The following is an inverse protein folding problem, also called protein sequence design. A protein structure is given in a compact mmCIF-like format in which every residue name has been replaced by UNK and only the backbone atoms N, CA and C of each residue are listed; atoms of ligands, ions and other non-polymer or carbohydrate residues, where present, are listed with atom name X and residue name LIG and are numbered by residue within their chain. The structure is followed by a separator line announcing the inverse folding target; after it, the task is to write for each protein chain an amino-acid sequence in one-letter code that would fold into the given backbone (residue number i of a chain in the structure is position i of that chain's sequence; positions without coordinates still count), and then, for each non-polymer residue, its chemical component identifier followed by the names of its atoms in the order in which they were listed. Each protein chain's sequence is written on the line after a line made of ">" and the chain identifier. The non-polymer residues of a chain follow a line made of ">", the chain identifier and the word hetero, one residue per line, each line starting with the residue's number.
data_IF_554558434165
#
_entry.id   IF_554558434165
#
_cell.length_a   1.000
_cell.length_b   1.000
_cell.length_c   1.000
_cell.angle_alpha   90.00
_cell.angle_beta   90.00
_cell.angle_gamma   90.00
#
_symmetry.space_group_name_H-M   'P 1'
#
loop_
_entity.id
_entity.type
_entity.pdbx_description
1 polymer ?
#
# COMPACT_ATOMS: atom_id res chain seq x y z
N UNK A 1 -37.32 -19.78 -56.94
CA UNK A 1 -35.55 -19.97 -57.80
C UNK A 1 -35.57 -18.27 -57.88
N UNK A 2 -34.69 -18.06 -57.02
CA UNK A 2 -34.12 -16.49 -57.09
C UNK A 2 -32.87 -16.44 -57.70
N UNK A 3 -32.51 -15.72 -58.70
CA UNK A 3 -30.93 -15.61 -59.23
C UNK A 3 -30.11 -14.89 -58.53
N UNK A 4 -29.05 -15.11 -58.39
CA UNK A 4 -27.96 -14.16 -58.50
C UNK A 4 -27.32 -13.41 -58.76
N UNK A 5 -26.69 -12.14 -58.39
CA UNK A 5 -26.09 -11.17 -59.08
C UNK A 5 -24.35 -11.48 -59.14
N UNK A 6 -24.21 -11.39 -60.24
CA UNK A 6 -22.30 -11.44 -60.75
C UNK A 6 -21.49 -10.62 -60.12
N UNK A 7 -20.37 -11.01 -59.64
CA UNK A 7 -19.46 -9.97 -58.94
C UNK A 7 -18.64 -9.60 -60.06
N UNK A 8 -18.32 -7.87 -60.60
CA UNK A 8 -17.37 -7.47 -61.11
C UNK A 8 -16.23 -7.00 -60.20
N UNK A 9 -14.86 -7.58 -60.87
CA UNK A 9 -13.87 -7.00 -60.27
C UNK A 9 -13.32 -6.16 -61.52
N UNK A 10 -12.75 -4.84 -60.38
CA UNK A 10 -11.62 -3.56 -60.94
C UNK A 10 -10.90 -3.34 -60.00
N UNK A 11 -9.72 -3.42 -61.19
CA UNK A 11 -8.33 -2.86 -60.76
C UNK A 11 -8.03 -1.71 -60.09
N UNK A 12 -6.68 -2.11 -58.90
CA UNK A 12 -5.80 -1.38 -58.69
C UNK A 12 -5.50 0.30 -58.99
N UNK A 13 -6.34 1.10 -57.75
CA UNK A 13 -5.96 2.74 -57.78
C UNK A 13 -5.47 2.42 -56.23
N UNK A 14 -3.92 3.05 -56.57
CA UNK A 14 -3.39 3.40 -55.51
C UNK A 14 -3.39 4.85 -54.78
N UNK A 15 -4.87 4.70 -54.09
CA UNK A 15 -4.89 6.07 -53.31
C UNK A 15 -4.05 6.22 -51.87
N UNK A 16 -3.31 7.47 -52.10
CA UNK A 16 -2.60 7.54 -50.87
C UNK A 16 -3.29 8.15 -49.48
N UNK A 17 -3.49 7.21 -48.78
CA UNK A 17 -4.41 7.37 -47.53
C UNK A 17 -3.83 8.90 -47.31
N UNK A 18 -4.19 9.57 -47.17
CA UNK A 18 -4.21 10.69 -46.21
C UNK A 18 -4.25 10.06 -44.75
N UNK A 19 -3.34 10.39 -43.78
CA UNK A 19 -3.38 10.20 -42.54
C UNK A 19 -4.80 11.53 -41.95
N UNK A 20 -6.11 10.48 -41.93
CA UNK A 20 -6.71 11.65 -40.69
C UNK A 20 -6.48 11.48 -39.75
N UNK A 21 -6.03 13.18 -39.39
CA UNK A 21 -5.56 13.12 -37.69
C UNK A 21 -6.50 13.62 -36.90
N UNK A 22 -6.84 12.47 -36.27
CA UNK A 22 -7.61 12.14 -35.24
C UNK A 22 -8.34 13.57 -34.54
N UNK A 23 -8.76 14.20 -34.32
CA UNK A 23 -9.36 15.75 -33.96
C UNK A 23 -9.65 15.39 -32.60
N UNK A 24 -8.55 15.62 -31.87
CA UNK A 24 -8.75 15.69 -30.57
C UNK A 24 -10.00 16.05 -29.25
N UNK A 25 -10.23 15.53 -28.69
CA UNK A 25 -11.46 15.41 -28.01
C UNK A 25 -11.28 16.86 -27.11
N UNK A 26 -11.82 17.94 -27.49
CA UNK A 26 -11.49 19.47 -26.65
C UNK A 26 -11.95 19.58 -24.91
N UNK A 27 -11.42 19.71 -24.72
CA UNK A 27 -11.54 20.04 -22.88
C UNK A 27 -12.64 20.20 -22.07
N UNK A 28 -13.35 19.80 -21.16
CA UNK A 28 -14.31 20.17 -20.36
C UNK A 28 -13.47 21.15 -19.62
N UNK A 29 -14.35 22.19 -18.86
CA UNK A 29 -14.22 23.22 -17.78
C UNK A 29 -13.64 22.51 -16.40
N UNK A 30 -12.95 22.44 -15.90
CA UNK A 30 -12.01 22.20 -14.65
C UNK A 30 -13.70 21.81 -13.43
N UNK A 31 -14.35 22.61 -13.39
CA UNK A 31 -15.70 22.01 -12.36
C UNK A 31 -16.58 21.25 -13.21
N UNK A 32 -16.44 21.09 -14.73
CA UNK A 32 -17.76 19.95 -15.09
C UNK A 32 -16.31 18.56 -14.86
N UNK A 33 -15.70 19.09 -15.21
CA UNK A 33 -14.47 17.60 -15.03
C UNK A 33 -14.77 16.81 -13.73
N UNK A 34 -14.28 17.90 -12.87
CA UNK A 34 -14.43 16.98 -11.30
C UNK A 34 -15.58 16.68 -10.63
N UNK A 35 -16.66 17.16 -11.36
CA UNK A 35 -18.05 16.61 -11.31
C UNK A 35 -18.39 15.17 -11.99
N UNK A 36 -17.19 14.65 -12.85
CA UNK A 36 -17.69 13.74 -14.04
C UNK A 36 -18.45 13.93 -14.80
N UNK A 37 -19.40 15.15 -14.90
CA UNK A 37 -20.39 15.64 -16.01
C UNK A 37 -20.05 16.25 -17.23
N UNK A 38 -20.81 16.05 -18.58
CA UNK A 38 -21.19 16.77 -19.75
C UNK A 38 -21.33 18.78 -19.61
N UNK A 39 -20.14 18.94 -20.38
CA UNK A 39 -19.86 20.72 -20.05
C UNK A 39 -20.12 20.89 -21.58
N UNK A 40 -20.99 22.35 -22.06
CA UNK A 40 -21.36 22.72 -23.25
C UNK A 40 -20.30 23.42 -23.69
N UNK A 41 -19.23 23.49 -22.83
CA UNK A 41 -17.83 24.76 -23.00
C UNK A 41 -18.32 25.79 -23.59
N UNK A 42 -19.21 26.42 -23.16
CA UNK A 42 -19.32 27.84 -23.78
C UNK A 42 -18.38 28.62 -22.29
N UNK A 43 -17.77 29.99 -22.18
CA UNK A 43 -17.09 30.48 -21.43
C UNK A 43 -18.18 31.74 -20.72
N UNK A 44 -18.86 32.01 -19.79
CA UNK A 44 -18.87 30.49 -18.75
C UNK A 44 -20.12 29.54 -19.43
N UNK A 45 -19.95 28.39 -18.94
CA UNK A 45 -20.44 27.11 -18.83
C UNK A 45 -21.92 27.37 -18.96
N UNK A 46 -22.87 27.10 -19.16
CA UNK A 46 -24.05 26.55 -19.32
C UNK A 46 -24.75 26.39 -18.06
N UNK A 47 -23.77 25.10 -17.37
CA UNK A 47 -23.78 24.73 -15.83
C UNK A 47 -23.40 25.28 -14.82
N UNK A 48 -22.09 25.61 -14.98
CA UNK A 48 -21.12 26.44 -13.89
C UNK A 48 -22.57 27.83 -13.84
N UNK A 49 -22.71 28.36 -14.94
CA UNK A 49 -23.61 29.89 -14.55
C UNK A 49 -24.87 29.40 -14.04
N UNK A 50 -25.82 28.58 -14.07
CA UNK A 50 -27.19 28.04 -13.14
C UNK A 50 -26.19 27.38 -11.53
N UNK A 51 -25.14 26.98 -11.27
CA UNK A 51 -25.17 26.50 -9.93
C UNK A 51 -24.13 27.77 -9.33
N UNK A 52 -24.00 28.88 -9.91
CA UNK A 52 -23.46 30.25 -9.52
C UNK A 52 -22.13 30.30 -9.03
N UNK A 53 -21.56 29.09 -9.46
CA UNK A 53 -20.10 28.99 -9.54
C UNK A 53 -19.11 28.88 -10.60
N UNK A 54 -17.53 29.44 -10.01
CA UNK A 54 -16.79 30.21 -11.01
C UNK A 54 -16.37 28.80 -12.11
N UNK A 55 -16.15 29.36 -13.24
CA UNK A 55 -16.09 28.35 -14.58
C UNK A 55 -14.73 28.76 -15.08
N UNK A 56 -13.94 27.65 -14.61
CA UNK A 56 -12.35 28.02 -15.26
C UNK A 56 -11.78 26.81 -16.50
N UNK A 57 -11.09 27.10 -17.42
CA UNK A 57 -10.53 26.69 -18.20
C UNK A 57 -9.10 26.58 -18.32
N UNK A 58 -8.58 26.50 -16.94
CA UNK A 58 -6.83 27.34 -17.19
C UNK A 58 -6.16 26.18 -17.26
N UNK A 59 -6.71 24.82 -17.05
CA UNK A 59 -5.70 23.40 -17.65
C UNK A 59 -6.02 23.27 -19.08
N UNK A 60 -7.02 23.33 -19.52
CA UNK A 60 -6.98 22.97 -20.81
C UNK A 60 -6.10 24.47 -21.80
N UNK A 61 -5.76 25.27 -21.32
CA UNK A 61 -4.97 26.59 -21.80
C UNK A 61 -3.95 26.21 -21.52
N UNK A 62 -3.31 25.71 -20.60
CA UNK A 62 -1.63 24.93 -20.11
C UNK A 62 -1.92 24.05 -21.41
N UNK A 63 -2.26 22.88 -21.71
CA UNK A 63 -2.86 21.84 -22.35
C UNK A 63 -2.06 22.60 -24.01
N UNK A 64 -2.60 23.84 -24.76
CA UNK A 64 -2.67 24.38 -25.77
C UNK A 64 -1.01 24.99 -26.17
N UNK A 65 -0.39 25.16 -24.93
CA UNK A 65 1.06 25.66 -24.80
C UNK A 65 2.11 24.96 -25.89
N UNK A 66 2.37 25.16 -26.99
CA UNK A 66 3.27 24.39 -27.93
C UNK A 66 4.23 23.98 -27.02
N UNK A 67 4.63 22.86 -27.24
CA UNK A 67 5.70 22.09 -25.91
C UNK A 67 6.90 22.18 -26.94
N UNK A 68 7.44 23.32 -27.71
CA UNK A 68 8.70 22.86 -28.61
C UNK A 68 9.48 24.51 -28.05
N UNK A 69 9.53 24.97 -27.03
CA UNK A 69 10.32 26.16 -26.32
C UNK A 69 10.84 26.02 -25.27
N UNK A 70 10.74 24.88 -24.65
CA UNK A 70 11.74 24.67 -23.72
C UNK A 70 13.21 24.24 -23.66
N UNK A 71 14.33 25.28 -23.32
CA UNK A 71 15.78 25.04 -23.70
C UNK A 71 15.80 24.07 -23.54
N UNK A 72 16.48 22.84 -23.59
CA UNK A 72 16.72 21.54 -23.21
C UNK A 72 18.26 22.22 -22.21
N UNK A 73 18.26 22.09 -21.31
CA UNK A 73 19.38 22.78 -20.45
C UNK A 73 20.18 21.73 -20.63
N UNK A 74 21.68 21.80 -20.91
CA UNK A 74 22.54 21.46 -21.53
C UNK A 74 23.73 20.31 -20.50
N UNK A 75 23.74 19.59 -21.37
CA UNK A 75 24.46 18.03 -20.35
C UNK A 75 25.82 18.68 -19.66
N UNK A 76 26.10 18.31 -18.23
CA UNK A 76 27.47 18.26 -17.75
C UNK A 76 27.78 16.91 -17.93
N UNK A 77 28.94 16.88 -18.39
CA UNK A 77 30.04 16.00 -18.86
C UNK A 77 30.89 15.03 -17.26
N UNK A 78 30.35 13.87 -17.52
CA UNK A 78 30.47 12.41 -16.68
C UNK A 78 32.03 11.94 -17.01
N UNK A 79 32.99 12.48 -16.85
CA UNK A 79 34.45 12.47 -16.91
C UNK A 79 35.43 12.31 -15.25
N UNK A 80 35.10 11.87 -14.71
CA UNK A 80 35.52 11.68 -12.99
C UNK A 80 35.64 10.46 -12.14
N UNK A 81 35.94 9.72 -12.69
CA UNK A 81 35.11 8.59 -11.06
C UNK A 81 35.96 6.65 -12.37
N UNK A 82 37.13 7.24 -12.20
CA UNK A 82 37.62 5.28 -12.96
C UNK A 82 38.88 4.90 -12.05
N UNK A 83 39.14 5.81 -11.09
CA UNK A 83 40.34 5.33 -10.78
C UNK A 83 41.27 5.07 -9.22
N UNK A 84 39.78 4.41 -8.77
CA UNK A 84 40.03 3.33 -7.60
C UNK A 84 39.27 2.23 -7.37
N UNK A 85 39.94 1.39 -7.80
CA UNK A 85 39.98 -0.39 -7.92
C UNK A 85 40.52 -1.01 -8.04
N UNK A 86 41.97 -1.12 -7.56
CA UNK A 86 43.09 -1.41 -7.69
C UNK A 86 44.27 -1.31 -6.29
N UNK A 87 43.24 -2.08 -5.22
CA UNK A 87 44.22 -2.86 -4.08
C UNK A 87 43.63 -3.79 -3.23
N UNK A 88 44.22 -4.84 -2.80
CA UNK A 88 43.67 -6.12 -2.10
C UNK A 88 43.88 -7.20 -2.72
N UNK A 89 44.52 -7.53 -3.17
CA UNK A 89 45.31 -9.31 -3.40
C UNK A 89 46.22 -9.14 -2.79
N UNK A 90 46.27 -10.08 -1.58
CA UNK A 90 47.74 -10.51 -0.94
C UNK A 90 47.73 -10.70 0.31
N UNK A 91 46.74 -12.30 0.59
CA UNK A 91 47.94 -13.26 1.51
C UNK A 91 47.07 -14.33 1.81
N UNK A 92 47.63 -15.67 1.39
CA UNK A 92 48.12 -16.70 1.91
C UNK A 92 47.67 -17.63 3.02
N UNK A 93 47.95 -18.69 1.83
CA UNK A 93 47.35 -19.99 2.86
C UNK A 93 48.35 -20.54 3.31
N UNK A 94 48.32 -21.37 4.84
CA UNK A 94 48.98 -22.59 4.08
C UNK A 94 48.12 -23.71 4.51
N UNK A 95 49.10 -24.90 4.02
CA UNK A 95 48.30 -26.12 3.56
C UNK A 95 48.42 -26.97 4.87
N UNK A 96 47.79 -28.06 5.03
CA UNK A 96 47.92 -29.41 5.98
C UNK A 96 47.10 -30.60 5.66
N UNK A 97 47.99 -31.96 5.41
CA UNK A 97 46.69 -32.78 4.53
C UNK A 97 46.24 -33.42 5.66
N UNK A 98 45.22 -34.35 5.18
CA UNK A 98 45.46 -36.21 5.38
C UNK A 98 44.35 -36.78 6.68
N UNK A 99 43.00 -37.12 5.78
CA UNK A 99 42.67 -38.59 6.11
C UNK A 99 42.49 -39.50 7.77
N UNK A 100 41.07 -39.36 7.89
CA UNK A 100 40.87 -40.49 8.67
C UNK A 100 39.15 -41.32 8.94
N UNK A 101 39.04 -41.48 8.90
CA UNK A 101 37.63 -42.35 9.20
C UNK A 101 37.62 -43.00 10.54
N UNK A 102 36.69 -42.51 11.79
CA UNK A 102 36.69 -43.94 12.62
C UNK A 102 35.35 -43.01 13.23
N UNK A 103 34.11 -44.08 13.58
CA UNK A 103 33.07 -44.24 13.94
C UNK A 103 33.36 -44.13 15.90
N UNK A 104 32.63 -43.23 16.70
CA UNK A 104 31.84 -43.75 17.61
C UNK A 104 31.20 -42.90 18.34
N UNK A 105 30.34 -42.72 19.46
CA UNK A 105 29.62 -41.87 20.27
C UNK A 105 30.62 -41.68 21.40
N UNK A 106 30.15 -40.59 21.76
CA UNK A 106 30.02 -40.31 23.36
C UNK A 106 29.49 -38.47 23.69
N UNK A 107 28.58 -38.86 24.50
CA UNK A 107 28.13 -37.60 25.68
C UNK A 107 29.22 -36.91 26.15
N UNK A 108 29.23 -35.89 26.48
CA UNK A 108 29.48 -34.67 27.44
C UNK A 108 29.71 -33.41 27.15
N UNK A 109 29.36 -32.53 27.81
CA UNK A 109 29.21 -31.39 28.22
C UNK A 109 30.70 -30.24 27.98
N UNK A 110 30.85 -29.75 27.66
CA UNK A 110 31.46 -28.21 28.29
C UNK A 110 31.37 -27.31 27.50
N UNK A 111 31.73 -25.82 28.46
CA UNK A 111 31.74 -24.62 28.75
C UNK A 111 32.70 -24.49 27.26
N UNK A 112 32.04 -23.05 26.63
CA UNK A 112 32.66 -22.23 25.28
C UNK A 112 33.13 -21.14 26.35
N UNK A 113 34.22 -20.62 26.19
CA UNK A 113 34.75 -19.87 27.38
C UNK A 113 35.18 -18.70 26.19
N UNK A 114 34.78 -17.57 26.32
CA UNK A 114 34.28 -16.28 25.73
C UNK A 114 36.16 -15.76 25.54
N UNK A 115 36.35 -15.48 24.12
CA UNK A 115 37.67 -15.07 23.44
C UNK A 115 36.89 -13.74 23.60
N UNK A 116 37.70 -12.56 24.33
CA UNK A 116 37.48 -10.95 24.24
C UNK A 116 37.76 -10.58 22.79
N UNK A 117 36.61 -10.43 21.87
CA UNK A 117 36.68 -9.03 21.07
C UNK A 117 35.82 -8.15 21.90
N UNK A 118 36.69 -6.69 21.83
CA UNK A 118 36.13 -5.64 22.43
C UNK A 118 34.73 -4.91 21.16
N UNK A 119 33.78 -5.76 21.57
CA UNK A 119 32.65 -4.41 20.79
C UNK A 119 31.76 -3.89 21.70
N UNK A 120 32.00 -2.67 20.70
CA UNK A 120 31.19 -1.19 21.77
C UNK A 120 29.71 -2.04 21.35
N UNK A 121 29.78 -2.94 23.14
CA UNK A 121 28.12 -3.10 23.34
C UNK A 121 27.59 -1.39 23.72
N UNK A 122 26.96 -0.85 22.51
CA UNK A 122 25.99 -0.15 22.66
C UNK A 122 24.82 -1.27 22.91
N UNK A 123 24.45 -0.73 24.67
CA UNK A 123 23.52 -1.01 25.08
C UNK A 123 22.34 -1.51 24.67
N UNK A 124 21.77 -1.92 23.86
CA UNK A 124 20.62 -1.92 22.82
C UNK A 124 19.24 -2.18 24.29
N UNK A 125 18.61 -1.00 24.41
CA UNK A 125 17.27 -0.83 24.87
C UNK A 125 17.16 -1.81 23.50
N UNK A 126 16.47 -3.01 23.84
CA UNK A 126 15.19 -3.29 23.27
C UNK A 126 14.41 -2.19 22.84
N UNK A 127 14.25 -1.71 21.71
CA UNK A 127 13.21 -0.51 21.75
C UNK A 127 11.84 -1.12 21.83
N UNK A 128 11.67 -1.85 22.60
CA UNK A 128 10.48 -2.43 23.25
C UNK A 128 9.64 -1.12 23.15
N UNK A 129 9.04 -1.05 21.73
CA UNK A 129 8.36 -0.10 21.17
C UNK A 129 7.14 -0.18 22.03
N UNK A 130 6.73 0.83 23.08
CA UNK A 130 5.88 0.48 23.81
C UNK A 130 4.53 0.40 22.90
N UNK A 131 3.73 -0.70 22.87
CA UNK A 131 2.57 -0.94 22.29
C UNK A 131 1.76 0.00 22.54
N UNK A 132 1.04 0.27 23.91
CA UNK A 132 0.57 1.18 24.33
C UNK A 132 0.72 2.36 24.08
N UNK A 133 1.80 3.26 23.57
CA UNK A 133 2.15 4.46 22.78
C UNK A 133 1.40 4.74 21.72
N UNK A 134 1.61 3.42 21.03
CA UNK A 134 1.15 3.47 19.45
C UNK A 134 -0.29 2.91 19.66
N UNK A 135 -1.24 2.28 20.52
CA UNK A 135 -2.61 2.30 20.76
C UNK A 135 -3.11 3.37 20.74
N UNK A 136 -2.22 5.09 21.95
CA UNK A 136 -3.01 6.19 22.31
C UNK A 136 -2.62 6.73 21.07
N UNK A 137 -1.32 6.58 20.45
CA UNK A 137 -1.65 7.86 19.09
C UNK A 137 -2.35 7.14 17.81
N UNK A 138 -2.82 6.00 17.68
CA UNK A 138 -3.93 5.67 16.66
C UNK A 138 -5.17 5.77 17.06
N UNK A 139 -5.42 6.01 18.85
CA UNK A 139 -6.70 5.95 19.17
C UNK A 139 -6.92 7.73 19.30
N UNK A 140 -5.91 8.56 18.64
CA UNK A 140 -5.92 9.91 18.88
C UNK A 140 -6.61 10.13 17.24
N UNK A 141 -7.69 10.75 17.64
CA UNK A 141 -8.83 11.11 16.28
C UNK A 141 -8.32 11.85 15.23
N UNK A 142 -7.33 12.97 15.65
CA UNK A 142 -7.04 13.90 14.40
C UNK A 142 -5.30 13.17 13.92
N UNK A 143 -4.89 12.09 14.87
CA UNK A 143 -4.04 11.40 14.25
C UNK A 143 -4.17 10.45 13.02
N UNK A 144 -5.32 9.66 13.36
CA UNK A 144 -5.65 8.73 13.06
C UNK A 144 -6.75 8.82 11.74
N UNK A 145 -7.46 10.40 11.71
CA UNK A 145 -7.98 11.02 10.43
C UNK A 145 -7.06 11.48 9.44
N UNK A 146 -6.16 12.11 9.81
CA UNK A 146 -4.96 12.56 9.05
C UNK A 146 -4.33 11.26 8.15
N UNK A 147 -4.22 10.45 9.23
CA UNK A 147 -3.73 8.62 8.14
C UNK A 147 -4.28 8.31 7.47
N UNK A 148 -5.78 8.41 7.86
CA UNK A 148 -6.31 8.14 7.19
C UNK A 148 -6.61 8.96 5.43
N UNK A 149 -6.93 9.83 5.86
CA UNK A 149 -6.95 11.52 4.42
C UNK A 149 -5.74 10.81 3.69
N UNK A 150 -4.41 10.44 4.45
CA UNK A 150 -2.97 10.13 3.18
C UNK A 150 -3.40 9.15 2.63
N UNK A 151 -3.85 8.06 3.21
CA UNK A 151 -4.10 6.92 3.26
C UNK A 151 -4.99 6.69 1.75
N UNK A 152 -6.14 7.63 1.78
CA UNK A 152 -7.11 7.32 0.53
C UNK A 152 -6.50 8.20 -0.57
N UNK A 153 -5.81 9.39 -0.22
CA UNK A 153 -4.81 10.40 -1.14
C UNK A 153 -3.94 9.72 -1.59
N UNK A 154 -2.93 9.02 -1.33
CA UNK A 154 -2.07 8.60 -2.20
C UNK A 154 -1.90 6.61 -2.44
N UNK A 155 -2.11 6.01 -1.58
CA UNK A 155 -2.28 4.70 -1.18
C UNK A 155 -3.30 3.68 -2.42
N UNK A 156 -4.45 4.52 -1.57
CA UNK A 156 -6.13 3.73 -2.32
C UNK A 156 -5.86 3.16 -3.66
N UNK A 157 -5.37 4.42 -4.40
CA UNK A 157 -5.19 3.79 -6.12
C UNK A 157 -4.85 2.62 -5.85
N UNK A 158 -3.85 2.54 -5.23
CA UNK A 158 -2.90 1.15 -5.52
C UNK A 158 -2.91 -0.02 -5.33
N UNK A 159 -3.94 -0.17 -3.72
CA UNK A 159 -4.57 -1.48 -3.16
C UNK A 159 -6.01 -1.35 -3.46
N UNK A 160 -7.01 -0.27 -3.99
CA UNK A 160 -8.39 -0.30 -3.91
C UNK A 160 -9.10 -1.48 -3.07
N UNK A 161 -8.58 -1.01 -2.15
CA UNK A 161 -9.15 -2.19 -1.28
C UNK A 161 -10.43 -1.46 0.11
N UNK A 162 -9.93 -0.31 -0.23
CA UNK A 162 -11.25 0.47 1.14
C UNK A 162 -11.70 1.41 0.97
N UNK A 163 -13.56 1.65 1.09
CA UNK A 163 -14.10 2.58 0.91
C UNK A 163 -13.78 3.29 2.40
N UNK A 164 -13.85 4.78 1.82
CA UNK A 164 -13.70 6.21 2.21
C UNK A 164 -14.56 6.16 3.52
N UNK A 165 -16.48 5.97 3.00
CA UNK A 165 -17.28 5.99 3.75
C UNK A 165 -17.33 5.23 5.05
N UNK A 166 -16.66 3.66 4.78
CA UNK A 166 -16.56 2.43 5.56
C UNK A 166 -16.00 2.84 6.68
N UNK A 167 -14.76 3.09 6.24
CA UNK A 167 -13.36 3.65 7.16
C UNK A 167 -13.63 4.85 7.96
N UNK A 168 -14.37 5.56 7.37
CA UNK A 168 -14.90 7.17 8.70
C UNK A 168 -15.55 6.36 9.40
N UNK A 169 -17.15 5.65 9.05
CA UNK A 169 -17.86 5.03 9.81
C UNK A 169 -17.21 4.33 10.80
N UNK A 170 -16.47 3.17 10.69
CA UNK A 170 -16.02 2.47 11.36
C UNK A 170 -15.16 3.22 12.43
N UNK A 171 -13.90 4.38 12.04
CA UNK A 171 -13.10 5.06 12.93
C UNK A 171 -14.31 6.02 14.01
N UNK A 172 -15.38 6.67 13.34
CA UNK A 172 -16.13 7.86 14.34
C UNK A 172 -17.19 6.87 15.32
N UNK A 173 -17.49 5.41 14.58
CA UNK A 173 -18.79 4.75 15.40
C UNK A 173 -17.71 4.16 16.60
N UNK A 174 -15.93 3.54 16.63
CA UNK A 174 -15.74 2.77 17.46
C UNK A 174 -14.81 4.05 18.64
N UNK A 175 -14.31 5.37 18.70
CA UNK A 175 -14.09 5.98 18.95
C UNK A 175 -15.09 6.41 20.04
N UNK A 176 -16.87 6.05 20.05
CA UNK A 176 -17.51 6.55 21.53
C UNK A 176 -16.76 4.96 22.71
N UNK A 177 -16.55 6.13 23.73
CA UNK A 177 -16.02 5.09 25.27
C UNK A 177 -17.50 3.89 25.32
N UNK A 178 -18.02 4.42 24.83
CA UNK A 178 -19.39 3.75 25.44
C UNK A 178 -19.92 2.31 24.49
N UNK A 179 -18.93 1.86 23.74
CA UNK A 179 -19.06 1.32 22.58
C UNK A 179 -19.12 -0.66 23.08
N UNK A 180 -19.86 -0.97 22.89
CA UNK A 180 -20.29 -2.50 23.64
C UNK A 180 -19.77 -3.69 23.22
N UNK A 181 -19.05 -3.63 21.90
CA UNK A 181 -18.46 -4.87 21.02
C UNK A 181 -16.95 -4.66 21.32
N UNK A 182 -16.45 -4.76 22.64
CA UNK A 182 -14.71 -5.06 22.38
C UNK A 182 -13.37 -6.13 21.11
N UNK A 183 -14.83 -7.01 21.24
CA UNK A 183 -14.27 -7.92 19.90
C UNK A 183 -14.07 -7.23 18.79
N UNK A 184 -15.46 -6.65 18.27
CA UNK A 184 -14.77 -5.93 17.29
C UNK A 184 -14.28 -4.59 17.21
N UNK A 185 -14.26 -3.91 18.03
CA UNK A 185 -13.16 -2.82 18.36
C UNK A 185 -11.65 -3.48 17.90
N UNK A 186 -11.07 -4.68 18.56
CA UNK A 186 -9.91 -5.52 18.15
C UNK A 186 -9.68 -5.59 16.84
N UNK A 187 -10.91 -6.07 16.04
CA UNK A 187 -10.37 -5.76 14.53
C UNK A 187 -10.00 -4.89 14.37
N UNK A 188 -10.70 -3.76 14.44
CA UNK A 188 -10.58 -2.33 13.48
C UNK A 188 -9.34 -1.87 14.04
N UNK A 189 -9.12 -2.48 15.41
CA UNK A 189 -7.59 -1.50 15.82
C UNK A 189 -6.46 -2.04 14.93
N UNK A 190 -6.50 -3.61 14.66
CA UNK A 190 -5.81 -4.26 13.42
C UNK A 190 -5.31 -3.35 12.34
N UNK A 191 -6.51 -3.40 11.73
CA UNK A 191 -6.86 -2.58 10.52
C UNK A 191 -5.98 -1.18 10.95
N UNK A 192 -6.32 -0.22 11.52
CA UNK A 192 -5.74 1.30 11.93
C UNK A 192 -4.30 0.76 11.65
N UNK A 193 -3.69 0.00 12.63
CA UNK A 193 -2.41 -0.85 12.49
C UNK A 193 -1.94 -0.66 11.33
N UNK A 194 -2.11 -1.61 10.41
CA UNK A 194 -2.31 -1.99 9.47
C UNK A 194 -1.85 -0.63 8.27
N UNK A 195 -2.86 -0.32 8.77
CA UNK A 195 -2.86 1.43 7.39
C UNK A 195 -1.61 2.26 7.79
N UNK A 196 -1.55 2.04 9.21
CA UNK A 196 -0.91 3.16 9.28
C UNK A 196 0.79 3.01 9.45
N UNK A 197 1.08 1.45 9.53
CA UNK A 197 2.50 0.86 8.98
C UNK A 197 2.47 1.37 7.54
N UNK A 198 1.77 0.76 6.90
CA UNK A 198 1.97 1.16 5.11
C UNK A 198 2.16 2.70 5.11
N UNK A 199 1.40 3.21 5.28
CA UNK A 199 1.13 5.01 5.52
C UNK A 199 2.44 5.36 5.84
N UNK A 200 2.79 5.11 7.09
CA UNK A 200 4.47 5.78 7.29
C UNK A 200 5.40 5.18 6.53
N UNK A 201 5.29 3.72 5.82
CA UNK A 201 6.20 3.74 5.05
C UNK A 201 6.48 4.37 4.02
N UNK A 202 5.27 4.35 3.30
CA UNK A 202 5.10 5.19 1.63
C UNK A 202 5.14 6.15 1.94
N UNK A 203 4.42 7.08 2.92
CA UNK A 203 4.43 8.78 2.86
C UNK A 203 5.13 8.81 3.99
N UNK A 204 6.60 9.05 4.33
CA UNK A 204 6.98 9.14 5.80
C UNK A 204 6.86 10.58 6.36
N UNK A 205 7.61 11.16 4.88
CA UNK A 205 7.05 13.02 5.38
C UNK A 205 6.02 13.20 5.67
N UNK A 206 5.09 12.92 4.78
CA UNK A 206 3.24 13.46 5.23
C UNK A 206 2.78 13.30 6.58
N UNK A 207 3.42 11.59 7.17
CA UNK A 207 3.33 11.18 8.58
C UNK A 207 3.93 12.29 9.55
N UNK A 208 5.60 12.74 9.03
CA UNK A 208 6.27 13.22 10.07
C UNK A 208 5.37 14.89 10.25
N UNK A 209 4.82 15.25 9.10
CA UNK A 209 4.47 16.31 8.97
C UNK A 209 2.82 16.28 9.98
N UNK A 210 2.13 15.35 9.87
CA UNK A 210 1.60 14.90 11.06
C UNK A 210 1.83 14.48 12.43
N UNK A 211 3.00 14.46 12.66
CA UNK A 211 3.46 14.19 14.15
C UNK A 211 3.74 15.43 14.87
N UNK A 212 4.28 16.48 13.89
CA UNK A 212 4.66 17.41 14.44
C UNK A 212 4.00 18.21 14.63
N UNK A 213 2.60 18.20 13.86
CA UNK A 213 1.10 19.13 13.69
C UNK A 213 0.65 18.40 15.25
N UNK A 214 0.76 17.23 16.24
CA UNK A 214 0.38 16.81 17.07
C UNK A 214 0.96 16.97 18.66
N UNK A 215 0.63 17.42 19.44
CA UNK A 215 1.08 17.80 21.04
C UNK A 215 1.89 16.62 21.78
N UNK A 216 3.19 17.25 22.00
CA UNK A 216 4.11 16.63 22.78
C UNK A 216 3.77 15.07 23.70
N UNK A 217 2.75 15.59 24.27
CA UNK A 217 2.12 14.18 24.94
C UNK A 217 1.23 12.80 24.12
N UNK A 218 0.68 13.89 22.62
CA UNK A 218 0.04 12.85 22.21
C UNK A 218 1.01 12.09 21.14
N UNK A 219 2.25 12.72 20.82
CA UNK A 219 3.21 11.55 20.46
C UNK A 219 3.66 10.76 20.92
N UNK A 220 3.66 10.59 21.93
CA UNK A 220 4.23 9.31 22.77
C UNK A 220 5.86 8.99 22.53
N UNK A 221 6.43 9.73 22.33
CA UNK A 221 8.10 9.27 22.31
C UNK A 221 8.03 8.91 20.17
N UNK A 222 7.06 9.00 19.84
CA UNK A 222 7.13 8.49 18.12
C UNK A 222 7.68 10.53 17.29
N UNK A 223 8.73 10.16 17.17
CA UNK A 223 9.68 11.12 15.70
C UNK A 223 9.63 11.22 14.98
N UNK A 224 9.92 10.05 14.50
CA UNK A 224 10.29 9.55 12.83
C UNK A 224 8.86 8.74 12.33
N UNK A 225 8.72 8.33 10.89
CA UNK A 225 7.96 7.66 10.46
C UNK A 225 8.57 6.28 10.66
N UNK A 226 9.61 6.24 10.02
CA UNK A 226 9.79 4.75 10.20
C UNK A 226 9.62 3.90 11.77
N UNK A 227 9.59 4.61 12.64
CA UNK A 227 9.55 4.30 14.80
C UNK A 227 7.99 4.09 14.26
N UNK A 228 7.12 4.55 13.38
CA UNK A 228 5.52 4.68 13.71
C UNK A 228 5.24 3.63 13.05
N UNK A 229 5.99 2.86 11.77
CA UNK A 229 5.52 2.41 10.90
C UNK A 229 6.15 1.13 11.15
N UNK A 230 7.38 0.61 11.56
CA UNK A 230 7.45 -0.29 12.80
C UNK A 230 6.79 -0.94 13.83
N UNK A 231 6.99 -0.14 14.89
CA UNK A 231 5.47 0.15 16.02
C UNK A 231 4.20 -0.52 15.66
N UNK A 232 3.68 0.01 14.39
CA UNK A 232 2.46 -0.41 13.79
C UNK A 232 2.00 -1.62 13.09
N UNK A 233 3.49 -2.41 12.27
CA UNK A 233 3.29 -3.51 12.13
C UNK A 233 3.84 -4.66 13.48
N UNK A 234 4.69 -4.28 14.21
CA UNK A 234 4.43 -5.04 15.56
C UNK A 234 3.30 -4.84 16.09
N UNK A 235 2.58 -4.15 16.66
CA UNK A 235 1.29 -4.21 16.58
C UNK A 235 0.12 -4.40 16.17
N UNK A 236 -0.15 -4.77 14.56
CA UNK A 236 -0.93 -5.14 14.01
C UNK A 236 -0.71 -6.84 13.67
N UNK A 237 0.76 -7.25 13.43
CA UNK A 237 0.99 -8.52 14.13
C UNK A 237 0.97 -8.97 15.44
N UNK A 238 1.10 -8.41 16.59
CA UNK A 238 0.43 -9.19 17.85
C UNK A 238 -0.70 -8.78 17.81
N UNK A 239 -1.85 -8.09 17.31
CA UNK A 239 -3.25 -8.16 17.25
C UNK A 239 -3.81 -9.59 16.30
N UNK A 240 -2.93 -9.53 15.31
CA UNK A 240 -3.49 -10.38 14.63
C UNK A 240 -3.28 -12.42 15.16
N UNK A 241 -2.28 -12.21 15.98
CA UNK A 241 -1.66 -13.57 16.75
C UNK A 241 -2.84 -13.60 18.01
N UNK A 242 -3.49 -12.88 18.59
CA UNK A 242 -4.14 -12.65 19.28
C UNK A 242 -5.51 -13.27 19.19
N UNK A 243 -5.65 -12.47 17.62
CA UNK A 243 -6.97 -12.67 17.82
C UNK A 243 -7.07 -14.26 16.78
N UNK A 244 -6.14 -14.69 16.37
CA UNK A 244 -5.82 -15.99 15.66
C UNK A 244 -6.22 -16.97 17.07
N UNK A 245 -5.67 -16.85 18.52
CA UNK A 245 -5.63 -17.60 19.61
C UNK A 245 -7.15 -17.80 20.19
N UNK A 246 -8.14 -16.39 20.04
CA UNK A 246 -9.50 -16.14 20.50
C UNK A 246 -10.46 -16.51 19.58
N UNK A 247 -10.43 -17.16 18.32
CA UNK A 247 -11.35 -16.44 17.10
C UNK A 247 -10.65 -17.30 15.79
N UNK A 248 -11.56 -18.24 15.90
CA UNK A 248 -11.15 -19.21 14.54
C UNK A 248 -11.38 -18.55 13.43
N UNK A 249 -10.60 -18.62 12.58
CA UNK A 249 -10.56 -17.88 11.02
C UNK A 249 -11.44 -18.00 10.47
N UNK A 250 -11.82 -19.01 10.54
CA UNK A 250 -13.88 -18.70 9.28
C UNK A 250 -14.42 -17.95 9.93
N UNK A 251 -14.48 -17.04 11.02
CA UNK A 251 -15.20 -15.49 11.60
C UNK A 251 -14.22 -14.23 11.80
N UNK A 252 -12.70 -14.23 10.92
CA UNK A 252 -12.35 -13.49 10.72
C UNK A 252 -13.23 -12.49 9.81
N UNK A 253 -13.10 -11.16 9.90
CA UNK A 253 -13.53 -10.01 9.31
C UNK A 253 -12.76 -9.91 8.17
N UNK A 254 -13.87 -8.87 7.02
CA UNK A 254 -12.49 -9.01 5.56
C UNK A 254 -11.73 -7.93 6.30
N UNK A 255 -11.80 -6.79 7.74
CA UNK A 255 -10.78 -5.68 7.84
C UNK A 255 -9.40 -6.92 8.37
N UNK A 256 -9.85 -7.56 8.87
CA UNK A 256 -8.97 -8.30 9.71
C UNK A 256 -7.99 -9.19 8.68
N UNK A 257 -8.31 -9.27 7.41
CA UNK A 257 -7.53 -9.75 6.13
C UNK A 257 -7.13 -8.86 5.47
N UNK A 258 -7.51 -7.48 5.71
CA UNK A 258 -7.25 -6.34 4.58
C UNK A 258 -6.15 -6.02 5.63
N UNK A 259 -5.81 -6.23 6.99
CA UNK A 259 -5.05 -6.02 7.73
C UNK A 259 -3.50 -6.68 7.42
N UNK A 260 -4.05 -8.18 7.42
CA UNK A 260 -2.64 -8.62 6.66
C UNK A 260 -2.14 -8.43 5.55
N UNK A 261 -2.85 -8.58 4.50
CA UNK A 261 -2.46 -8.13 3.33
C UNK A 261 -1.78 -5.98 3.65
N UNK A 262 -2.46 -5.75 4.54
CA UNK A 262 -1.63 -4.42 4.71
C UNK A 262 0.45 -5.08 5.14
N UNK A 263 0.61 -5.70 6.14
CA UNK A 263 1.53 -6.14 7.02
C UNK A 263 2.06 -7.00 5.67
N UNK A 264 1.67 -7.64 4.66
CA UNK A 264 2.27 -8.15 3.55
C UNK A 264 3.12 -6.88 2.77
N UNK A 265 2.37 -6.23 2.13
CA UNK A 265 3.02 -4.95 1.46
C UNK A 265 4.18 -4.55 1.98
N UNK A 266 4.02 -4.34 3.55
CA UNK A 266 5.21 -4.02 4.48
C UNK A 266 6.29 -4.65 4.20
N UNK A 267 6.28 -5.98 4.49
CA UNK A 267 7.22 -7.01 4.26
C UNK A 267 7.39 -6.75 3.15
N UNK A 268 6.99 -7.24 2.06
CA UNK A 268 7.19 -6.56 0.82
C UNK A 268 8.35 -5.75 0.86
N UNK A 269 8.18 -4.29 0.62
CA UNK A 269 8.71 -3.32 0.57
C UNK A 269 10.24 -3.09 1.53
N UNK A 270 10.12 -4.28 3.11
CA UNK A 270 11.50 -4.49 4.06
C UNK A 270 12.52 -5.33 3.41
N UNK A 271 12.12 -5.85 2.24
CA UNK A 271 12.63 -7.15 1.40
C UNK A 271 12.54 -8.48 2.01
N UNK A 272 11.79 -8.29 3.29
CA UNK A 272 11.87 -9.49 3.93
C UNK A 272 10.75 -10.80 3.38
N UNK A 273 11.34 -11.50 2.31
CA UNK A 273 10.69 -12.45 1.18
C UNK A 273 10.21 -13.70 2.06
N UNK A 274 11.18 -14.02 3.53
CA UNK A 274 10.90 -15.31 3.85
C UNK A 274 9.60 -15.09 4.96
N UNK A 275 9.04 -14.19 5.23
CA UNK A 275 8.16 -13.77 6.50
C UNK A 275 6.68 -13.14 5.23
N UNK A 276 7.04 -13.03 4.22
CA UNK A 276 6.04 -12.81 3.18
C UNK A 276 5.55 -14.17 2.47
N UNK A 277 6.41 -15.25 2.63
CA UNK A 277 6.30 -16.36 2.01
C UNK A 277 5.21 -17.38 3.05
N UNK A 278 5.92 -17.17 4.56
CA UNK A 278 5.43 -17.98 5.29
C UNK A 278 4.15 -17.34 5.90
N UNK A 279 3.92 -16.16 6.05
CA UNK A 279 2.70 -15.20 6.23
C UNK A 279 1.20 -15.63 4.88
N UNK A 280 1.68 -15.40 3.59
CA UNK A 280 0.94 -15.49 2.69
C UNK A 280 0.02 -17.10 2.71
N UNK A 281 0.81 -17.98 2.79
CA UNK A 281 0.42 -19.42 2.91
C UNK A 281 -0.88 -19.63 4.22
N UNK A 282 -0.30 -18.59 4.90
CA UNK A 282 -1.00 -18.46 6.53
C UNK A 282 -2.31 -18.11 6.15
N UNK A 283 -2.18 -16.54 5.69
CA UNK A 283 -3.30 -16.08 5.04
C UNK A 283 -4.41 -16.97 3.84
N UNK A 284 -3.73 -17.22 2.88
CA UNK A 284 -4.60 -18.31 1.83
C UNK A 284 -5.17 -19.11 3.18
N UNK A 285 -4.69 -19.85 3.76
CA UNK A 285 -5.57 -20.84 4.83
C UNK A 285 -6.62 -20.38 5.23
N UNK A 286 -6.27 -19.07 5.87
CA UNK A 286 -7.11 -18.55 6.54
C UNK A 286 -8.64 -17.97 5.78
N UNK A 287 -8.55 -17.29 4.04
CA UNK A 287 -9.02 -17.04 3.46
C UNK A 287 -9.84 -18.04 3.12
N UNK A 288 -9.65 -19.46 2.45
CA UNK A 288 -10.35 -20.69 2.32
C UNK A 288 -11.09 -21.31 3.42
N UNK A 289 -11.29 -20.67 4.32
CA UNK A 289 -12.11 -20.68 5.65
C UNK A 289 -13.56 -20.08 6.30
N UNK A 290 -12.97 -18.70 5.31
CA UNK A 290 -13.73 -17.44 5.86
C UNK A 290 -15.32 -17.73 4.76
N UNK A 291 -15.70 -18.65 4.17
CA UNK A 291 -16.61 -18.99 2.71
C UNK A 291 -16.52 -17.77 1.92
N UNK A 292 -15.85 -16.48 2.05
CA UNK A 292 -15.69 -15.53 1.41
C UNK A 292 -15.84 -15.95 -0.18
N UNK A 293 -14.94 -16.85 -0.54
CA UNK A 293 -15.28 -17.82 -2.34
C UNK A 293 -16.88 -18.00 -2.69
N UNK A 294 -17.62 -17.45 -2.23
CA UNK A 294 -18.99 -18.83 -2.32
C UNK A 294 -19.96 -17.54 -2.28
N UNK A 295 -19.67 -16.09 -2.06
CA UNK A 295 -21.00 -15.24 -2.35
C UNK A 295 -20.75 -14.23 -3.60
N UNK A 296 -21.51 -14.63 -4.17
CA UNK A 296 -21.81 -13.51 -5.71
C UNK A 296 -22.64 -12.69 -5.38
N UNK A 297 -22.08 -11.21 -5.10
CA UNK A 297 -22.66 -10.49 -4.89
C UNK A 297 -23.64 -10.21 -6.46
N UNK A 298 -24.96 -10.28 -6.33
CA UNK A 298 -26.02 -9.70 -6.91
C UNK A 298 -26.66 -9.04 -6.54
N UNK A 299 -26.49 -7.81 -6.59
CA UNK A 299 -27.48 -6.28 -5.81
C UNK A 299 -26.40 -5.33 -6.13
N UNK A 300 -27.74 -4.20 -6.02
CA UNK A 300 -27.32 -2.59 -5.76
C UNK A 300 -26.78 -2.49 -3.96
N UNK A 301 -25.78 -2.46 -3.50
CA UNK A 301 -25.55 -1.74 -2.23
C UNK A 301 -26.30 -1.14 -1.21
N UNK A 302 -26.85 -1.20 -0.23
CA UNK A 302 -27.71 -1.09 0.76
C UNK A 302 -27.32 -1.22 1.92
N UNK A 303 -26.48 -2.18 2.66
CA UNK A 303 -26.37 -2.52 3.52
C UNK A 303 -25.06 -2.67 4.22
N UNK A 304 -25.00 -2.76 5.91
CA UNK A 304 -23.30 -2.77 6.42
C UNK A 304 -22.93 -4.42 5.78
N UNK A 305 -24.00 -5.46 6.39
CA UNK A 305 -23.10 -6.50 4.97
C UNK A 305 -22.54 -6.32 3.60
N UNK A 306 -23.56 -5.61 2.83
CA UNK A 306 -23.22 -5.59 1.30
C UNK A 306 -21.95 -4.53 1.70
N UNK A 307 -21.47 -3.79 2.14
CA UNK A 307 -20.17 -3.16 2.23
C UNK A 307 -19.21 -3.98 2.76
N UNK A 308 -19.37 -4.90 3.62
CA UNK A 308 -18.20 -6.19 4.27
C UNK A 308 -18.03 -7.15 3.13
N UNK A 309 -19.10 -7.87 2.47
CA UNK A 309 -18.75 -8.68 1.57
C UNK A 309 -18.06 -8.29 0.20
N UNK A 310 -18.24 -6.54 0.27
CA UNK A 310 -17.52 -6.00 -1.43
C UNK A 310 -15.93 -5.80 -0.60
N UNK A 311 -15.87 -5.32 0.54
CA UNK A 311 -14.36 -5.36 1.37
C UNK A 311 -14.09 -6.85 1.13
N UNK A 312 -14.71 -7.86 1.74
CA UNK A 312 -14.18 -9.19 1.57
C UNK A 312 -13.60 -10.04 -0.45
N UNK A 313 -14.45 -9.58 -0.76
CA UNK A 313 -14.50 -9.85 -2.61
C UNK A 313 -13.29 -9.03 -2.66
N UNK A 314 -13.17 -7.46 -2.76
CA UNK A 314 -11.72 -6.85 -2.85
C UNK A 314 -10.27 -7.59 -2.50
N UNK A 315 -10.12 -7.60 -0.91
CA UNK A 315 -9.10 -8.41 -0.43
C UNK A 315 -9.10 -9.66 -0.82
N UNK A 316 -9.75 -10.79 -1.39
CA UNK A 316 -9.61 -11.87 -2.17
C UNK A 316 -8.97 -11.11 -3.21
N UNK A 317 -9.58 -10.88 -4.14
CA UNK A 317 -8.56 -10.21 -5.67
C UNK A 317 -7.36 -9.86 -5.23
N UNK A 318 -7.10 -9.00 -4.05
CA UNK A 318 -5.89 -8.15 -3.96
C UNK A 318 -5.06 -9.31 -3.30
N UNK A 319 -5.23 -10.25 -2.55
CA UNK A 319 -4.57 -11.55 -2.71
C UNK A 319 -4.21 -12.30 -3.90
N UNK A 320 -5.44 -12.96 -4.56
CA UNK A 320 -5.62 -13.05 -6.42
C UNK A 320 -4.03 -13.13 -6.89
N UNK A 321 -4.37 -11.64 -6.78
CA UNK A 321 -3.52 -10.60 -7.70
C UNK A 321 -2.23 -10.37 -7.35
N UNK A 322 -1.72 -10.19 -5.83
CA UNK A 322 -0.38 -10.31 -5.76
C UNK A 322 0.74 -11.80 -5.74
N UNK A 323 -0.42 -12.89 -5.55
CA UNK A 323 0.23 -13.88 -5.00
C UNK A 323 0.86 -14.51 -6.75
N UNK A 324 0.21 -14.04 -8.07
CA UNK A 324 1.10 -13.89 -9.10
C UNK A 324 1.87 -13.33 -10.02
#
# INVERSE_FOLDING_TARGET
>A
MPMMPTSTTTADGHVKRVKATRRRAQLSCDRCRLIKRKCNREKPCARCVRDTEECSFERAERTKAPMWKRPISHKVPSEALADQAQSIKDQDSPAGSAASSHASSSRVSSNITSSSQTSYSVHGHSDDFDAESLRRLVSHPVFLERVMNIYFREIEWTCDLLDGTRIHRLTSEYHDPANTFPAMWAEVQSLAFGITSLVAQQCPTDIESVLVGLDNEARQGFFTADSVAQAAHQAASAALTSLGTTTEPRFWSAEVLATTFFLRNFEKNEGRMQSLIDNGATDVARFLRTDYARQGTSGEIRTWQEEHDLLAYRVFWAYFHNDR
#
